data_IF_008067003561
#
_entry.id   IF_008067003561
#
_cell.length_a   1.000
_cell.length_b   1.000
_cell.length_c   1.000
_cell.angle_alpha   90.00
_cell.angle_beta   90.00
_cell.angle_gamma   90.00
#
_symmetry.space_group_name_H-M   'P 1'
#
loop_
_entity.id
_entity.type
_entity.pdbx_description
1 polymer ?
#
# COMPACT_ATOMS: atom_id res chain seq x y z
N UNK A 1 -8.00 3.67 -23.61
CA UNK A 1 -8.70 3.03 -22.41
C UNK A 1 -7.38 3.06 -21.01
N UNK A 2 -7.44 2.88 -19.90
CA UNK A 2 -6.59 3.65 -18.90
C UNK A 2 -4.97 2.66 -19.23
N UNK A 3 -5.33 0.88 -19.50
CA UNK A 3 -3.82 0.70 -20.19
C UNK A 3 -2.77 1.19 -21.00
N UNK A 4 -3.56 1.29 -22.00
CA UNK A 4 -2.49 2.52 -23.36
C UNK A 4 -2.64 3.90 -22.93
N UNK A 5 -3.12 4.02 -21.94
CA UNK A 5 -3.08 5.94 -21.36
C UNK A 5 -2.30 5.89 -20.57
N UNK A 6 -1.85 4.92 -19.51
CA UNK A 6 -0.64 4.65 -19.06
C UNK A 6 0.89 3.91 -19.64
N UNK A 7 0.31 3.22 -20.98
CA UNK A 7 1.80 2.86 -21.57
C UNK A 7 1.97 3.77 -22.36
N UNK A 8 1.28 4.75 -23.23
CA UNK A 8 1.39 6.01 -23.68
C UNK A 8 2.41 7.16 -22.24
N UNK A 9 1.74 7.43 -21.61
CA UNK A 9 3.20 8.55 -20.82
C UNK A 9 3.64 7.37 -20.19
N UNK A 10 4.10 6.33 -20.33
CA UNK A 10 5.18 5.94 -19.87
C UNK A 10 6.33 6.01 -21.18
N UNK A 11 5.85 5.61 -22.30
CA UNK A 11 6.27 5.83 -23.53
C UNK A 11 6.95 7.26 -24.06
N UNK A 12 6.25 8.33 -23.63
CA UNK A 12 6.55 10.20 -23.77
C UNK A 12 7.80 10.13 -23.03
N UNK A 13 7.56 9.83 -21.60
CA UNK A 13 8.71 9.80 -20.48
C UNK A 13 10.04 9.38 -20.73
N UNK A 14 9.79 7.87 -21.53
CA UNK A 14 11.04 7.32 -22.08
C UNK A 14 11.47 7.74 -23.25
N UNK A 15 11.06 8.13 -24.22
CA UNK A 15 11.67 9.00 -25.23
C UNK A 15 12.08 10.14 -24.60
N UNK A 16 11.86 10.60 -23.65
CA UNK A 16 12.30 11.70 -23.28
C UNK A 16 13.46 11.85 -22.23
N UNK A 17 13.71 10.74 -21.53
CA UNK A 17 15.06 10.37 -20.67
C UNK A 17 16.22 10.01 -21.57
N UNK A 18 15.63 8.52 -22.46
CA UNK A 18 16.54 8.44 -23.59
C UNK A 18 17.29 9.00 -24.83
N UNK A 19 16.16 10.02 -24.92
CA UNK A 19 16.25 10.45 -26.31
C UNK A 19 15.89 9.59 -27.66
N UNK A 20 15.03 9.15 -27.20
CA UNK A 20 14.86 8.71 -28.61
C UNK A 20 13.15 8.68 -28.82
N UNK A 21 12.51 8.07 -29.91
CA UNK A 21 11.79 8.19 -30.80
C UNK A 21 10.44 7.41 -31.29
N UNK A 22 10.00 6.20 -30.24
CA UNK A 22 9.29 5.23 -30.59
C UNK A 22 7.93 5.50 -30.38
N UNK A 23 7.46 4.84 -30.89
CA UNK A 23 6.11 4.57 -30.94
C UNK A 23 6.02 2.97 -30.52
N UNK A 24 4.49 3.14 -30.21
CA UNK A 24 4.42 2.33 -28.99
C UNK A 24 4.60 0.61 -30.11
N UNK A 25 3.90 0.54 -31.35
CA UNK A 25 4.35 -0.11 -31.66
C UNK A 25 5.90 -0.76 -32.23
N UNK A 26 6.66 0.34 -32.56
CA UNK A 26 7.99 0.09 -32.16
C UNK A 26 8.55 -0.45 -31.37
N UNK A 27 8.58 0.23 -30.45
CA UNK A 27 8.73 0.05 -28.13
C UNK A 27 8.30 -1.33 -28.10
N UNK A 28 6.88 -1.79 -28.89
CA UNK A 28 6.25 -2.86 -28.18
C UNK A 28 7.17 -4.46 -29.26
N UNK A 29 8.11 -3.97 -30.36
CA UNK A 29 8.54 -4.80 -31.30
C UNK A 29 9.96 -5.07 -30.92
N UNK A 30 10.50 -3.63 -29.96
CA UNK A 30 12.10 -3.88 -30.32
C UNK A 30 12.38 -3.69 -28.74
N UNK A 31 11.95 -3.80 -27.89
CA UNK A 31 11.78 -3.42 -26.16
C UNK A 31 10.94 -4.02 -25.84
N UNK A 32 10.03 -4.27 -25.76
CA UNK A 32 9.20 -5.18 -24.81
C UNK A 32 9.13 -6.87 -25.08
N UNK A 33 8.53 -6.82 -26.70
CA UNK A 33 8.74 -8.53 -26.45
C UNK A 33 10.17 -9.39 -26.84
N UNK A 34 10.93 -8.82 -26.76
CA UNK A 34 12.27 -9.62 -26.47
C UNK A 34 12.47 -9.82 -25.32
N UNK A 35 12.14 -8.62 -23.97
CA UNK A 35 12.44 -8.75 -22.82
C UNK A 35 11.29 -9.92 -21.92
N UNK A 36 9.96 -9.73 -22.40
CA UNK A 36 8.74 -10.52 -21.92
C UNK A 36 8.28 -11.66 -22.52
N UNK A 37 8.37 -11.74 -23.72
CA UNK A 37 7.79 -13.08 -24.50
C UNK A 37 8.74 -13.61 -24.94
N UNK A 38 9.99 -12.92 -25.65
CA UNK A 38 11.13 -14.17 -26.09
C UNK A 38 12.04 -14.50 -25.30
N UNK A 39 11.35 -15.44 -24.40
CA UNK A 39 12.10 -15.68 -23.29
C UNK A 39 11.59 -17.21 -22.96
N UNK A 40 12.00 -18.00 -22.39
CA UNK A 40 11.87 -19.79 -21.67
C UNK A 40 11.21 -19.57 -21.02
N UNK A 41 10.82 -18.30 -19.89
CA UNK A 41 10.05 -17.98 -19.03
C UNK A 41 9.32 -16.59 -19.38
N UNK A 42 8.29 -16.25 -19.64
CA UNK A 42 7.74 -15.22 -19.80
C UNK A 42 7.60 -14.48 -18.55
N UNK A 43 7.35 -12.85 -18.60
CA UNK A 43 7.34 -11.68 -17.21
C UNK A 43 5.82 -11.61 -17.00
N UNK A 44 5.03 -11.80 -17.74
CA UNK A 44 3.33 -11.72 -17.81
C UNK A 44 2.64 -12.55 -18.55
N UNK A 45 1.76 -12.96 -17.99
CA UNK A 45 0.29 -13.75 -18.50
C UNK A 45 -0.05 -12.96 -19.87
N UNK A 46 -0.01 -13.46 -21.37
CA UNK A 46 -0.86 -13.01 -22.57
C UNK A 46 -2.00 -13.61 -22.71
N UNK A 47 -2.61 -14.35 -21.41
CA UNK A 47 -3.97 -14.71 -21.43
C UNK A 47 -4.55 -15.28 -23.43
N UNK A 48 -5.74 -15.36 -23.24
CA UNK A 48 -6.17 -15.27 -25.00
C UNK A 48 -5.38 -15.18 -26.00
N UNK A 49 -4.11 -14.39 -25.64
CA UNK A 49 -3.59 -14.08 -26.75
C UNK A 49 -2.85 -14.65 -27.50
N UNK A 50 -2.80 -15.06 -28.99
CA UNK A 50 -1.28 -16.22 -29.53
C UNK A 50 -0.08 -15.84 -28.84
N UNK A 51 0.42 -15.01 -27.84
CA UNK A 51 1.51 -14.74 -27.55
C UNK A 51 1.31 -16.37 -26.39
N UNK A 52 0.17 -16.21 -25.66
CA UNK A 52 0.61 -17.77 -24.49
C UNK A 52 -0.60 -18.81 -24.97
N UNK A 53 -2.02 -18.45 -26.07
CA UNK A 53 -2.55 -19.58 -26.98
C UNK A 53 -2.01 -20.35 -27.81
N UNK A 54 -2.10 -21.58 -27.82
CA UNK A 54 -2.64 -22.86 -26.48
C UNK A 54 -1.80 -22.13 -25.31
N UNK A 55 -2.18 -22.66 -24.41
CA UNK A 55 -1.88 -22.21 -23.02
C UNK A 55 -0.41 -23.35 -22.50
N UNK A 56 0.46 -22.18 -22.38
CA UNK A 56 1.41 -23.12 -21.74
C UNK A 56 1.81 -23.60 -20.06
N UNK A 57 2.13 -25.06 -19.98
CA UNK A 57 2.30 -25.51 -18.37
C UNK A 57 3.89 -25.13 -18.09
N UNK A 58 3.36 -24.10 -17.01
CA UNK A 58 4.60 -23.39 -16.65
C UNK A 58 5.79 -23.77 -15.58
N UNK A 59 4.61 -24.72 -14.75
CA UNK A 59 5.02 -25.62 -13.72
C UNK A 59 5.63 -26.85 -14.34
N UNK A 60 5.48 -27.34 -15.41
CA UNK A 60 5.78 -28.77 -15.74
C UNK A 60 7.26 -28.08 -16.41
N UNK A 61 7.27 -27.25 -17.46
CA UNK A 61 8.12 -26.57 -18.18
C UNK A 61 9.52 -26.43 -16.90
N UNK A 62 8.93 -25.63 -15.88
CA UNK A 62 10.18 -25.22 -14.70
C UNK A 62 10.94 -26.72 -13.82
N UNK A 63 9.88 -27.64 -14.18
CA UNK A 63 10.24 -28.98 -13.44
C UNK A 63 10.94 -29.62 -14.08
N UNK A 64 11.55 -29.50 -15.95
CA UNK A 64 12.01 -30.28 -16.85
C UNK A 64 11.19 -31.39 -16.97
N UNK A 65 9.57 -31.15 -17.17
CA UNK A 65 9.00 -32.74 -17.67
C UNK A 65 8.45 -32.16 -18.50
N UNK A 66 8.08 -31.00 -19.26
CA UNK A 66 7.87 -30.33 -20.59
C UNK A 66 9.40 -29.62 -21.02
N UNK A 67 10.05 -29.98 -22.41
CA UNK A 67 10.51 -28.94 -22.37
C UNK A 67 9.72 -27.22 -23.10
N UNK A 68 10.66 -26.38 -22.46
CA UNK A 68 10.56 -25.02 -23.54
C UNK A 68 9.80 -24.89 -24.88
N UNK A 69 9.13 -23.75 -24.70
CA UNK A 69 8.95 -23.34 -26.46
C UNK A 69 10.02 -22.96 -27.11
N UNK A 70 10.60 -23.35 -28.47
CA UNK A 70 11.83 -23.30 -29.19
C UNK A 70 11.69 -21.54 -29.80
N UNK A 71 12.82 -21.02 -30.18
CA UNK A 71 12.74 -19.57 -30.46
C UNK A 71 11.79 -19.82 -32.19
N UNK A 72 11.71 -20.79 -32.65
CA UNK A 72 10.69 -20.96 -33.51
C UNK A 72 9.27 -20.61 -33.10
N UNK A 73 8.66 -21.29 -32.36
CA UNK A 73 8.02 -21.41 -31.85
C UNK A 73 7.17 -20.28 -31.46
N UNK A 74 8.09 -19.28 -30.68
CA UNK A 74 7.69 -18.11 -30.29
C UNK A 74 7.82 -16.95 -30.66
N UNK A 75 8.48 -16.85 -31.92
CA UNK A 75 8.36 -16.30 -33.14
C UNK A 75 6.84 -16.40 -33.91
N UNK A 76 6.17 -18.10 -34.16
CA UNK A 76 5.08 -18.41 -34.43
C UNK A 76 3.97 -17.96 -33.79
N UNK A 77 4.20 -17.49 -32.54
CA UNK A 77 2.80 -17.43 -31.66
C UNK A 77 2.81 -15.78 -31.82
N UNK A 78 4.32 -14.84 -32.07
CA UNK A 78 4.37 -13.40 -32.28
C UNK A 78 3.78 -12.77 -33.26
N UNK A 79 4.47 -13.72 -34.68
CA UNK A 79 3.56 -13.19 -35.75
C UNK A 79 2.03 -12.85 -36.20
N UNK A 80 1.30 -14.32 -35.20
CA UNK A 80 0.49 -14.53 -34.95
C UNK A 80 -1.01 -13.18 -34.40
N UNK A 81 -0.12 -12.51 -33.68
CA UNK A 81 -0.05 -11.76 -32.53
C UNK A 81 -0.21 -10.44 -33.61
N UNK A 82 0.79 -10.16 -34.04
CA UNK A 82 0.76 -8.78 -34.96
C UNK A 82 -0.20 -9.04 -36.01
N UNK A 83 -0.36 -10.26 -36.72
CA UNK A 83 -1.01 -10.35 -37.47
C UNK A 83 -2.56 -10.14 -37.46
N UNK A 84 -2.88 -10.66 -35.94
CA UNK A 84 -3.87 -10.48 -35.66
C UNK A 84 -4.87 -9.03 -35.15
N UNK A 85 -3.46 -8.55 -34.56
CA UNK A 85 -3.31 -6.64 -33.93
C UNK A 85 -3.59 -5.95 -35.27
N UNK A 86 -2.46 -6.48 -36.43
CA UNK A 86 -3.28 -5.12 -37.60
C UNK A 86 -4.36 -5.63 -38.45
N UNK A 87 -5.45 -6.78 -38.20
CA UNK A 87 -6.38 -7.08 -39.17
C UNK A 87 -7.90 -6.90 -38.07
N UNK A 88 -8.00 -6.81 -36.97
CA UNK A 88 -8.86 -7.16 -36.02
C UNK A 88 -9.65 -6.08 -35.36
N UNK A 89 -10.54 -6.05 -34.82
CA UNK A 89 -10.62 -5.30 -34.11
C UNK A 89 -10.02 -5.41 -32.68
N UNK A 90 -10.14 -4.09 -31.66
CA UNK A 90 -9.02 -4.31 -30.57
C UNK A 90 -9.68 -5.21 -29.69
N UNK A 91 -9.68 -6.55 -29.38
CA UNK A 91 -10.57 -6.75 -28.05
C UNK A 91 -9.32 -7.63 -27.25
N UNK A 92 -9.98 -7.92 -25.78
CA UNK A 92 -8.99 -7.94 -24.58
C UNK A 92 -7.76 -9.44 -25.03
N UNK A 93 -7.61 -9.97 -26.52
CA UNK A 93 -6.54 -11.11 -26.68
C UNK A 93 -5.20 -9.91 -27.36
N UNK A 94 -5.17 -8.79 -28.01
CA UNK A 94 -4.45 -8.14 -28.54
C UNK A 94 -4.77 -6.67 -27.91
N UNK A 95 -5.35 -6.30 -27.20
CA UNK A 95 -5.21 -5.40 -25.87
C UNK A 95 -5.81 -5.16 -24.63
N UNK A 96 -4.81 -5.27 -23.84
CA UNK A 96 -4.93 -5.74 -22.64
C UNK A 96 -5.61 -4.93 -21.66
N UNK A 97 -7.18 -5.01 -21.11
CA UNK A 97 -7.95 -4.18 -20.02
C UNK A 97 -8.71 -3.82 -20.99
N UNK A 98 -8.91 -4.47 -22.20
CA UNK A 98 -10.41 -4.11 -22.79
C UNK A 98 -11.25 -4.86 -23.11
N UNK A 99 -12.49 -4.75 -23.52
CA UNK A 99 -13.59 -5.97 -23.64
C UNK A 99 -12.95 -6.91 -24.48
N UNK A 100 -13.81 -8.06 -23.94
CA UNK A 100 -13.84 -9.54 -24.76
C UNK A 100 -14.91 -9.15 -26.07
N UNK A 101 -14.82 -10.04 -26.92
CA UNK A 101 -15.56 -9.99 -28.34
C UNK A 101 -16.82 -10.10 -27.68
N UNK A 102 -16.97 -10.91 -26.78
CA UNK A 102 -18.62 -11.10 -25.63
C UNK A 102 -18.11 -10.20 -24.59
N UNK A 103 -19.07 -9.20 -24.77
CA UNK A 103 -19.11 -8.01 -24.00
C UNK A 103 -19.39 -8.50 -22.37
N UNK A 104 -20.01 -9.43 -22.34
CA UNK A 104 -20.65 -10.22 -21.09
C UNK A 104 -19.68 -11.20 -20.16
N UNK A 105 -18.85 -11.53 -20.88
CA UNK A 105 -17.82 -12.52 -20.49
C UNK A 105 -17.31 -11.77 -19.67
N UNK A 106 -16.90 -12.74 -18.23
CA UNK A 106 -16.16 -12.18 -16.91
C UNK A 106 -14.76 -11.44 -16.96
N UNK A 107 -14.20 -11.54 -18.08
CA UNK A 107 -13.09 -10.67 -18.52
C UNK A 107 -13.23 -10.29 -19.30
N UNK A 108 -14.28 -9.29 -19.98
CA UNK A 108 -14.56 -7.96 -20.21
C UNK A 108 -14.17 -6.85 -19.38
N UNK A 109 -12.68 -6.05 -19.85
CA UNK A 109 -12.87 -4.79 -19.22
C UNK A 109 -13.38 -3.36 -19.75
N UNK A 110 -13.33 -2.82 -18.60
CA UNK A 110 -13.98 -1.29 -19.55
C UNK A 110 -15.09 -0.82 -20.15
N UNK A 111 -16.11 -1.95 -20.21
CA UNK A 111 -17.08 -1.52 -21.40
C UNK A 111 -17.80 -0.46 -20.76
N UNK A 112 -17.80 -0.01 -22.41
CA UNK A 112 -18.23 2.01 -22.61
C UNK A 112 -19.11 2.02 -23.79
N UNK A 113 -20.23 2.80 -23.97
CA UNK A 113 -21.29 3.16 -25.12
C UNK A 113 -20.28 4.29 -25.72
N UNK A 114 -19.60 5.13 -25.35
CA UNK A 114 -18.64 5.89 -25.02
C UNK A 114 -17.67 5.12 -26.77
N UNK A 115 -17.60 6.21 -27.40
CA UNK A 115 -16.53 5.57 -29.01
C UNK A 115 -15.13 6.16 -28.60
N UNK A 116 -14.48 4.97 -27.86
CA UNK A 116 -13.06 5.41 -27.82
C UNK A 116 -12.16 5.45 -29.00
N UNK A 117 -11.13 6.28 -29.35
CA UNK A 117 -10.32 5.93 -30.14
C UNK A 117 -9.83 4.19 -29.89
N UNK A 118 -9.85 3.38 -31.00
CA UNK A 118 -8.99 2.03 -31.28
C UNK A 118 -8.50 2.13 -32.67
N UNK A 119 -6.99 2.51 -32.21
CA UNK A 119 -6.15 2.28 -33.26
C UNK A 119 -5.45 1.17 -33.00
N UNK A 120 -3.96 0.36 -33.47
CA UNK A 120 -3.38 -0.47 -33.77
C UNK A 120 -2.08 0.14 -32.30
N UNK A 121 -2.33 1.32 -32.56
CA UNK A 121 -0.89 2.13 -31.19
C UNK A 121 -2.35 2.15 -29.90
N UNK A 122 -2.92 2.31 -29.76
CA UNK A 122 -3.91 1.95 -28.83
C UNK A 122 -3.69 0.44 -28.42
N UNK A 123 -3.50 -0.71 -29.04
CA UNK A 123 -3.66 -1.79 -28.76
C UNK A 123 -2.02 -2.10 -27.91
N UNK A 124 -1.19 -2.19 -28.63
CA UNK A 124 0.70 -2.03 -28.28
C UNK A 124 0.63 -1.48 -26.88
N UNK A 125 0.40 -0.43 -26.56
CA UNK A 125 0.27 0.49 -25.65
C UNK A 125 -0.03 -0.34 -24.79
N UNK A 126 -1.62 -0.72 -24.84
CA UNK A 126 -1.99 -1.49 -23.77
C UNK A 126 -1.56 -2.32 -22.59
N UNK A 127 -0.10 -3.14 -24.11
CA UNK A 127 0.63 -4.03 -23.38
C UNK A 127 1.87 -3.64 -22.22
N UNK A 128 2.14 -2.44 -22.50
CA UNK A 128 3.28 -1.92 -22.16
C UNK A 128 2.33 -1.35 -20.94
N UNK A 129 1.13 -0.11 -20.79
CA UNK A 129 0.64 -0.26 -19.73
C UNK A 129 -0.40 -1.46 -18.57
N UNK A 130 -0.59 -2.68 -19.03
CA UNK A 130 -0.80 -3.70 -18.43
C UNK A 130 0.18 -3.97 -17.41
N UNK A 131 2.01 -4.05 -17.92
CA UNK A 131 3.30 -4.40 -17.54
C UNK A 131 3.93 -3.42 -16.32
N UNK A 132 3.33 -2.03 -16.82
CA UNK A 132 3.70 -1.18 -15.28
C UNK A 132 2.62 -1.32 -14.24
N UNK A 133 1.41 -2.05 -14.01
CA UNK A 133 0.60 -2.69 -13.15
C UNK A 133 1.95 -2.96 -11.87
N UNK A 134 1.04 -2.21 -10.27
CA UNK A 134 1.73 -2.65 -9.28
C UNK A 134 0.91 -3.72 -8.14
N UNK A 135 1.19 -4.98 -8.09
CA UNK A 135 0.37 -5.71 -7.51
C UNK A 135 0.88 -5.70 -5.99
N UNK A 136 -0.38 -5.94 -5.29
CA UNK A 136 -0.45 -5.49 -4.07
C UNK A 136 -1.58 -6.73 -3.44
N UNK A 137 -0.80 -7.45 -1.84
CA UNK A 137 -1.72 -8.47 -1.52
C UNK A 137 -3.30 -7.59 -1.32
N UNK A 138 -4.20 -8.79 -1.62
CA UNK A 138 -5.87 -8.16 -1.56
C UNK A 138 -5.76 -9.02 -3.32
N UNK A 139 -5.19 -8.89 -3.73
CA UNK A 139 -5.62 -9.37 -5.45
C UNK A 139 -5.48 -8.42 -6.35
N UNK A 140 -5.04 -7.12 -5.96
CA UNK A 140 -5.01 -5.88 -7.05
C UNK A 140 -4.36 -5.63 -7.28
N UNK A 141 -3.76 -4.33 -8.45
CA UNK A 141 -2.69 -3.65 -8.85
C UNK A 141 -3.06 -2.31 -8.88
N UNK A 142 -1.69 -1.70 -8.96
CA UNK A 142 -2.34 -0.13 -8.94
C UNK A 142 -1.43 0.63 -10.44
N UNK A 143 -2.14 1.26 -11.03
CA UNK A 143 -1.36 2.05 -12.09
C UNK A 143 -1.41 2.96 -11.51
N UNK A 144 -0.01 4.09 -11.26
CA UNK A 144 0.17 4.96 -11.45
C UNK A 144 0.40 5.87 -12.90
N UNK A 145 0.02 7.25 -12.66
CA UNK A 145 0.29 7.85 -13.97
C UNK A 145 1.55 9.16 -13.61
N UNK A 146 2.10 8.98 -12.78
CA UNK A 146 3.23 9.48 -12.19
C UNK A 146 4.70 9.10 -13.09
N UNK A 147 5.24 10.22 -14.32
CA UNK A 147 6.10 9.57 -14.96
C UNK A 147 7.60 8.83 -14.89
N UNK A 148 7.53 9.62 -13.37
CA UNK A 148 8.87 9.10 -12.79
C UNK A 148 8.70 7.75 -11.98
N UNK A 149 7.79 7.05 -11.58
CA UNK A 149 7.59 5.77 -11.00
C UNK A 149 7.15 4.82 -12.13
N UNK A 150 6.71 5.20 -13.53
CA UNK A 150 6.87 4.62 -14.58
C UNK A 150 8.25 3.99 -15.18
N UNK A 151 8.92 5.00 -14.71
CA UNK A 151 10.13 4.68 -15.06
C UNK A 151 11.19 4.19 -14.44
N UNK A 152 10.78 4.57 -12.86
CA UNK A 152 11.80 3.61 -12.24
C UNK A 152 10.94 1.83 -12.06
N UNK A 153 9.66 1.96 -11.90
CA UNK A 153 9.23 0.19 -12.56
C UNK A 153 10.32 -0.24 -14.10
N UNK A 154 10.13 0.56 -14.95
CA UNK A 154 10.76 0.19 -15.89
C UNK A 154 11.89 -0.18 -15.67
N UNK A 155 12.81 -0.04 -15.08
CA UNK A 155 14.21 -0.11 -14.41
C UNK A 155 14.64 -1.71 -13.82
N UNK A 156 13.46 -1.87 -12.96
CA UNK A 156 13.49 -3.09 -12.37
C UNK A 156 13.16 -4.18 -13.42
N UNK A 157 12.49 -4.18 -14.21
CA UNK A 157 12.26 -5.32 -15.36
C UNK A 157 13.04 -5.60 -15.80
N UNK A 158 14.47 -5.54 -16.45
CA UNK A 158 15.88 -6.24 -16.43
C UNK A 158 16.41 -6.85 -15.53
N UNK A 159 16.02 -6.16 -14.00
CA UNK A 159 16.45 -7.08 -13.27
C UNK A 159 15.77 -8.42 -12.93
N UNK A 160 14.49 -7.95 -13.15
CA UNK A 160 13.63 -9.17 -12.80
C UNK A 160 13.81 -10.15 -14.09
N UNK A 161 13.63 -9.66 -15.14
CA UNK A 161 14.59 -10.79 -16.65
C UNK A 161 16.06 -11.55 -16.37
N UNK A 162 16.86 -10.87 -15.37
CA UNK A 162 17.99 -11.68 -14.79
C UNK A 162 17.57 -12.68 -13.71
N UNK A 163 17.23 -11.80 -12.74
CA UNK A 163 16.79 -13.22 -12.04
C UNK A 163 15.87 -14.35 -12.56
N UNK A 164 15.05 -14.30 -13.53
CA UNK A 164 14.61 -15.63 -13.93
C UNK A 164 15.34 -16.04 -14.92
N UNK A 165 15.90 -15.55 -15.30
CA UNK A 165 17.32 -16.37 -16.56
C UNK A 165 18.16 -17.00 -15.45
N UNK A 166 18.64 -16.52 -14.24
CA UNK A 166 19.52 -17.25 -13.28
C UNK A 166 18.79 -18.26 -12.25
N UNK A 167 17.75 -17.98 -12.00
CA UNK A 167 17.15 -19.01 -10.89
C UNK A 167 16.14 -19.61 -11.57
N UNK A 168 16.25 -21.00 -11.73
CA UNK A 168 15.95 -22.44 -12.49
C UNK A 168 14.38 -22.48 -12.50
N UNK A 169 14.29 -22.81 -10.97
CA UNK A 169 13.01 -22.92 -9.93
C UNK A 169 12.06 -21.67 -10.01
N UNK A 170 12.59 -20.41 -10.35
CA UNK A 170 11.89 -18.92 -9.96
C UNK A 170 10.66 -19.22 -11.30
N UNK A 171 9.19 -19.15 -10.80
CA UNK A 171 8.28 -19.06 -11.67
C UNK A 171 8.24 -17.75 -12.52
N UNK A 172 7.66 -17.50 -14.18
CA UNK A 172 7.54 -16.25 -14.54
C UNK A 172 6.08 -15.77 -14.31
N UNK A 173 5.94 -15.25 -15.51
CA UNK A 173 4.09 -14.52 -15.35
C UNK A 173 4.02 -13.36 -13.89
N UNK A 174 4.54 -13.20 -13.21
CA UNK A 174 4.93 -12.08 -11.99
C UNK A 174 5.24 -11.10 -12.07
N UNK A 175 5.09 -10.50 -12.99
CA UNK A 175 5.84 -8.84 -13.49
C UNK A 175 4.97 -7.71 -12.07
N UNK A 176 3.56 -7.79 -12.50
CA UNK A 176 2.92 -6.78 -11.32
C UNK A 176 3.76 -7.33 -9.95
N UNK A 177 3.34 -8.33 -9.22
CA UNK A 177 4.12 -8.79 -8.06
C UNK A 177 5.74 -8.24 -7.82
N UNK A 178 6.44 -8.29 -8.91
CA UNK A 178 7.58 -8.02 -8.72
C UNK A 178 7.52 -6.27 -8.81
N UNK A 179 7.35 -5.81 -9.99
CA UNK A 179 6.83 -4.10 -9.40
C UNK A 179 6.46 -3.86 -8.29
N UNK A 180 5.64 -4.13 -7.46
CA UNK A 180 5.23 -4.10 -6.13
C UNK A 180 6.34 -4.35 -4.96
N UNK A 181 7.05 -5.19 -5.64
CA UNK A 181 8.52 -5.74 -4.37
C UNK A 181 9.67 -4.63 -5.01
N UNK A 182 9.84 -4.61 -6.15
CA UNK A 182 10.97 -3.47 -6.54
C UNK A 182 10.70 -2.33 -6.28
N UNK A 183 9.54 -1.44 -6.36
CA UNK A 183 9.45 -0.12 -5.70
C UNK A 183 9.54 -0.02 -3.99
N UNK A 184 9.06 -0.98 -3.26
CA UNK A 184 9.68 -1.20 -2.10
C UNK A 184 10.78 -1.20 -1.71
N UNK A 185 11.90 -1.93 -2.71
CA UNK A 185 13.20 -2.33 -2.20
C UNK A 185 13.75 -0.67 -2.76
N UNK A 186 13.64 -0.63 -3.73
CA UNK A 186 14.31 0.69 -4.38
C UNK A 186 14.16 1.89 -3.73
N UNK A 187 12.52 2.28 -3.13
CA UNK A 187 12.55 3.41 -2.45
C UNK A 187 12.96 3.59 -1.22
N UNK A 188 13.43 2.21 -0.21
CA UNK A 188 13.96 2.52 0.91
C UNK A 188 15.48 2.29 0.83
N UNK A 189 16.08 3.66 1.38
CA UNK A 189 17.14 4.26 1.41
C UNK A 189 18.24 3.13 1.81
N UNK A 190 17.66 2.52 3.09
CA UNK A 190 18.11 1.71 4.01
C UNK A 190 18.50 0.02 3.23
N UNK A 191 18.09 0.01 2.18
CA UNK A 191 18.46 -1.83 1.60
C UNK A 191 18.79 -1.41 0.07
N UNK A 192 18.69 -0.55 -0.20
CA UNK A 192 19.00 -0.52 -2.03
C UNK A 192 20.19 0.59 -1.88
N UNK A 193 20.63 -0.37 -2.77
CA UNK A 193 22.45 -0.02 -3.41
C UNK A 193 22.40 -0.03 -4.87
N UNK A 194 22.80 0.86 -5.32
CA UNK A 194 22.87 1.58 -7.01
C UNK A 194 24.21 0.41 -7.49
N UNK A 195 25.13 0.13 -6.77
CA UNK A 195 25.98 -0.65 -7.45
C UNK A 195 25.64 -1.96 -7.22
N UNK A 196 25.28 -2.19 -6.34
CA UNK A 196 24.64 -3.74 -6.07
C UNK A 196 23.12 -4.00 -5.90
N UNK A 197 22.08 -3.44 -6.57
CA UNK A 197 20.61 -3.47 -7.06
C UNK A 197 20.19 -4.80 -6.62
N UNK A 198 20.20 -5.50 -6.59
CA UNK A 198 19.65 -7.12 -6.02
C UNK A 198 20.41 -7.37 -4.40
N UNK A 199 21.52 -6.96 -3.70
CA UNK A 199 22.03 -7.30 -3.21
C UNK A 199 21.49 -7.73 -1.47
N UNK A 200 21.45 -8.44 -0.76
CA UNK A 200 20.37 -8.82 0.13
C UNK A 200 18.80 -8.78 -0.24
N UNK A 201 18.28 -8.82 -1.51
CA UNK A 201 17.25 -8.94 -1.98
C UNK A 201 16.41 -9.93 -2.33
N UNK A 202 16.27 -10.75 -1.54
CA UNK A 202 15.58 -12.03 -1.51
C UNK A 202 13.73 -12.28 -1.20
N UNK A 203 12.92 -11.15 -2.27
CA UNK A 203 11.62 -11.72 -1.82
C UNK A 203 10.63 -12.91 -2.47
N UNK A 204 11.30 -14.04 -2.34
CA UNK A 204 10.99 -14.94 -3.04
C UNK A 204 10.81 -16.26 -1.72
N UNK A 205 9.57 -16.64 -1.87
CA UNK A 205 9.08 -18.50 -0.88
C UNK A 205 9.25 -19.32 -2.16
N UNK A 206 9.38 -20.54 -1.48
CA UNK A 206 9.41 -21.67 -2.03
C UNK A 206 7.76 -22.78 -2.23
N UNK A 207 6.98 -23.53 -2.67
CA UNK A 207 6.26 -24.00 -2.69
C UNK A 207 6.73 -25.63 -2.02
N UNK A 208 5.72 -26.52 -1.87
CA UNK A 208 5.89 -27.18 -1.47
C UNK A 208 6.78 -28.63 -2.70
N UNK A 209 6.71 -28.08 -4.14
CA UNK A 209 6.60 -28.54 -4.67
C UNK A 209 8.73 -27.95 -5.35
N UNK A 210 9.55 -26.89 -4.74
CA UNK A 210 10.24 -26.40 -4.94
C UNK A 210 10.14 -25.14 -6.03
N UNK A 211 8.95 -25.12 -6.40
CA UNK A 211 9.39 -24.01 -7.47
C UNK A 211 9.09 -22.89 -6.56
N UNK A 212 9.97 -21.69 -6.80
CA UNK A 212 9.86 -20.27 -6.13
C UNK A 212 8.98 -19.61 -6.86
N UNK A 213 8.13 -18.74 -6.20
CA UNK A 213 7.77 -17.63 -6.63
C UNK A 213 8.13 -16.30 -5.73
N UNK A 214 7.61 -15.11 -6.34
CA UNK A 214 7.97 -14.00 -5.76
C UNK A 214 6.42 -13.40 -4.82
N UNK A 215 7.04 -13.00 -3.40
CA UNK A 215 5.93 -12.46 -2.51
C UNK A 215 5.09 -11.70 -2.89
N UNK A 216 3.91 -11.43 -2.86
CA UNK A 216 2.74 -10.29 -2.85
C UNK A 216 3.37 -9.15 -1.72
N UNK A 217 3.43 -8.07 -1.96
CA UNK A 217 3.88 -7.10 -1.17
C UNK A 217 2.66 -5.95 -0.51
N UNK A 218 2.73 -6.03 0.82
CA UNK A 218 1.65 -5.41 1.40
C UNK A 218 1.66 -3.76 0.45
N UNK A 219 0.42 -3.51 -0.06
CA UNK A 219 -0.41 -1.85 -0.76
C UNK A 219 0.48 -0.89 0.97
N UNK A 220 0.52 -1.11 1.97
CA UNK A 220 0.86 -0.50 3.03
C UNK A 220 2.82 -0.39 2.90
N UNK A 221 3.27 -0.87 2.96
CA UNK A 221 4.71 -0.81 3.13
C UNK A 221 5.27 -0.04 1.38
N UNK A 222 4.35 -0.64 0.13
CA UNK A 222 4.87 0.29 -0.96
C UNK A 222 4.28 1.66 -0.90
N UNK A 223 3.28 2.06 -0.13
CA UNK A 223 2.41 3.59 -0.21
C UNK A 223 3.72 4.21 0.72
N UNK A 224 4.44 3.81 1.65
CA UNK A 224 5.17 4.14 2.72
C UNK A 224 5.96 4.15 2.14
N UNK A 225 6.79 3.27 1.15
CA UNK A 225 7.90 3.84 0.43
C UNK A 225 7.79 4.99 -0.88
N UNK A 226 6.70 4.97 -1.54
CA UNK A 226 5.95 5.64 -2.19
C UNK A 226 6.27 7.36 -1.92
N UNK A 227 5.45 7.46 -0.68
CA UNK A 227 5.56 8.12 -0.10
C UNK A 227 7.06 8.74 0.38
N UNK A 228 7.86 8.04 1.08
CA UNK A 228 9.03 8.44 1.61
C UNK A 228 9.80 8.89 0.42
N UNK A 229 9.88 8.47 -0.91
CA UNK A 229 10.52 9.01 -2.09
C UNK A 229 10.19 9.99 -2.61
N UNK A 230 8.90 10.11 -2.56
CA UNK A 230 7.79 11.86 -3.44
C UNK A 230 7.68 12.80 -2.61
N UNK A 231 7.89 13.58 -2.26
CA UNK A 231 7.48 14.66 -1.73
C UNK A 231 6.17 15.33 -1.83
N UNK A 232 5.45 15.31 -2.87
CA UNK A 232 3.92 15.55 -3.63
C UNK A 232 3.13 15.18 -2.80
N UNK A 233 2.20 16.51 -2.53
CA UNK A 233 0.90 15.99 -1.93
C UNK A 233 -0.11 14.56 -1.60
N UNK A 234 -0.04 14.74 -2.90
CA UNK A 234 -0.94 13.15 -3.48
C UNK A 234 -0.54 13.14 -4.42
N UNK A 235 -0.74 11.64 -5.25
CA UNK A 235 -0.81 10.98 -6.04
C UNK A 235 -1.98 10.10 -6.30
N UNK A 236 -2.27 9.88 -7.51
CA UNK A 236 -3.51 9.42 -7.96
C UNK A 236 -3.07 7.91 -8.62
N UNK A 237 -3.88 6.98 -7.58
CA UNK A 237 -3.65 5.45 -8.25
C UNK A 237 -5.13 4.38 -9.13
N UNK A 238 -4.75 3.97 -10.22
CA UNK A 238 -5.81 3.54 -10.75
C UNK A 238 -5.81 1.82 -10.50
N UNK A 239 -7.04 1.44 -9.56
CA UNK A 239 -7.11 0.34 -8.84
C UNK A 239 -7.61 -1.05 -9.55
N UNK A 240 -7.18 -1.73 -9.85
CA UNK A 240 -8.10 -3.23 -11.12
C UNK A 240 -7.45 -4.30 -10.63
N UNK A 241 -7.86 -5.68 -11.24
CA UNK A 241 -6.96 -6.62 -11.16
C UNK A 241 -7.78 -7.13 -12.10
N UNK A 242 -6.70 -8.08 -13.02
CA UNK A 242 -7.26 -8.98 -14.45
C UNK A 242 -6.66 -10.19 -14.04
N UNK A 243 -7.55 -11.04 -14.21
CA UNK A 243 -7.52 -12.62 -14.24
C UNK A 243 -8.67 -13.43 -15.04
N UNK A 244 -9.00 -14.27 -14.02
CA UNK A 244 -10.04 -15.09 -14.45
C UNK A 244 -11.72 -14.60 -14.81
N UNK A 245 -12.01 -13.23 -13.17
CA UNK A 245 -12.59 -11.89 -13.69
C UNK A 245 -12.25 -10.83 -13.75
N UNK A 246 -12.05 -9.81 -14.35
CA UNK A 246 -12.11 -8.56 -14.14
C UNK A 246 -12.73 -7.57 -13.17
N UNK A 247 -11.67 -7.14 -12.33
CA UNK A 247 -12.04 -6.00 -11.01
C UNK A 247 -11.67 -4.74 -11.18
N UNK A 248 -12.62 -3.66 -11.18
CA UNK A 248 -11.91 -2.09 -10.94
C UNK A 248 -12.44 -1.47 -9.90
N UNK A 249 -12.35 -0.51 -9.34
CA UNK A 249 -12.38 -0.20 -8.13
C UNK A 249 -12.19 1.59 -8.59
N UNK A 250 -11.53 1.49 -9.53
CA UNK A 250 -11.38 3.07 -10.18
C UNK A 250 -10.10 3.68 -9.43
N UNK A 251 -10.17 4.91 -9.85
CA UNK A 251 -9.11 6.19 -9.47
C UNK A 251 -9.39 6.05 -7.55
N UNK A 252 -8.61 6.51 -7.12
CA UNK A 252 -8.06 6.21 -5.69
C UNK A 252 -6.89 7.74 -5.57
N UNK A 253 -6.85 8.75 -4.58
CA UNK A 253 -6.09 9.58 -4.09
C UNK A 253 -5.19 8.93 -3.13
N UNK A 254 -4.09 8.88 -3.14
CA UNK A 254 -3.30 8.51 -1.96
C UNK A 254 -2.34 9.96 -1.43
N UNK A 255 -3.01 10.02 -0.40
CA UNK A 255 -2.31 11.55 0.13
C UNK A 255 -1.11 11.27 1.05
N UNK A 256 0.02 11.34 0.58
CA UNK A 256 1.19 10.76 0.41
C UNK A 256 1.91 11.73 2.10
N UNK A 257 1.38 13.15 2.22
CA UNK A 257 1.28 13.77 3.67
C UNK A 257 1.32 13.19 4.76
N UNK A 258 -0.33 12.39 4.82
CA UNK A 258 -0.78 11.81 5.50
C UNK A 258 -0.28 10.45 5.91
N UNK A 259 0.31 9.85 4.74
CA UNK A 259 1.28 8.00 4.90
C UNK A 259 2.28 8.60 5.58
N UNK A 260 2.95 9.66 5.49
CA UNK A 260 3.99 9.41 5.67
C UNK A 260 4.48 9.94 7.04
N UNK A 261 3.25 10.75 7.40
CA UNK A 261 3.32 11.48 8.75
C UNK A 261 3.52 10.50 10.06
N UNK A 262 2.25 9.37 10.27
CA UNK A 262 2.96 8.87 11.38
C UNK A 262 4.01 7.91 11.16
N UNK A 263 5.05 7.65 10.49
CA UNK A 263 6.05 6.73 9.75
C UNK A 263 7.10 8.36 10.73
N UNK A 264 7.23 9.51 10.29
CA UNK A 264 7.94 10.28 10.74
C UNK A 264 7.85 10.68 11.96
N UNK A 265 6.78 10.52 12.77
CA UNK A 265 6.63 10.37 14.52
C UNK A 265 7.25 9.73 15.00
N UNK A 266 6.67 8.34 14.59
CA UNK A 266 7.20 7.59 15.15
C UNK A 266 8.77 7.69 15.21
N UNK A 267 9.71 7.75 14.00
CA UNK A 267 11.20 7.73 13.82
C UNK A 267 11.58 8.97 14.67
N UNK A 268 10.55 10.37 15.13
CA UNK A 268 10.97 11.77 16.20
C UNK A 268 10.89 10.99 17.35
N UNK A 269 10.07 10.09 17.59
CA UNK A 269 9.54 9.84 19.14
C UNK A 269 10.52 8.81 19.59
N UNK A 270 10.48 7.68 18.76
CA UNK A 270 11.08 6.31 19.66
C UNK A 270 11.93 6.14 18.73
N UNK A 271 12.61 6.68 17.62
CA UNK A 271 13.96 6.65 17.18
C UNK A 271 13.77 5.58 15.81
N UNK A 272 15.24 5.78 14.84
CA UNK A 272 15.00 5.11 13.25
C UNK A 272 15.04 3.45 13.72
N UNK A 273 15.48 2.31 14.45
CA UNK A 273 15.81 1.50 15.19
C UNK A 273 13.74 0.69 15.02
N UNK A 274 13.41 1.16 15.74
CA UNK A 274 12.33 0.74 16.44
C UNK A 274 10.90 1.61 14.78
N UNK A 275 11.49 2.10 14.07
CA UNK A 275 10.62 2.68 12.74
C UNK A 275 10.31 1.91 11.92
N UNK A 276 11.73 0.97 11.67
CA UNK A 276 11.53 -0.35 10.72
C UNK A 276 10.59 -1.55 10.97
N UNK A 277 10.54 -2.17 12.60
CA UNK A 277 9.95 -3.07 12.74
C UNK A 277 8.33 -2.19 13.09
N UNK A 278 8.09 -1.34 13.03
CA UNK A 278 6.68 -0.70 13.33
C UNK A 278 6.07 -0.53 12.07
N UNK A 279 6.61 -0.49 10.39
CA UNK A 279 6.13 -0.47 9.26
C UNK A 279 5.46 -0.92 8.62
N UNK A 280 5.32 -2.39 9.63
CA UNK A 280 4.48 -3.36 9.36
C UNK A 280 3.46 -3.61 10.16
N UNK A 281 3.13 -2.81 11.19
CA UNK A 281 2.03 -2.60 11.53
C UNK A 281 0.63 -1.76 11.40
N UNK A 282 1.40 -0.61 10.31
CA UNK A 282 0.25 0.11 10.12
C UNK A 282 -0.66 0.11 8.64
N UNK A 283 -2.20 0.65 8.75
CA UNK A 283 -2.93 -0.11 7.64
C UNK A 283 -3.58 -1.38 8.17
N UNK A 284 -3.04 -2.29 9.30
CA UNK A 284 -3.25 -3.81 9.35
C UNK A 284 -4.73 -3.81 10.32
N UNK A 285 -5.74 -3.11 10.21
CA UNK A 285 -7.15 -3.04 10.93
C UNK A 285 -7.95 -3.08 9.52
N UNK A 286 -7.21 -2.90 8.21
CA UNK A 286 -8.73 -3.09 7.25
C UNK A 286 -7.63 -3.54 5.97
N UNK A 287 -8.44 -4.80 5.28
CA UNK A 287 -8.17 -4.71 3.64
C UNK A 287 -7.79 -3.49 2.76
N UNK A 288 -7.06 -3.70 1.58
CA UNK A 288 -6.80 -2.71 0.74
C UNK A 288 -8.30 -2.54 0.08
N UNK A 289 -8.88 -3.07 -0.19
CA UNK A 289 -10.36 -3.13 -1.26
C UNK A 289 -11.23 -2.21 -0.09
N UNK A 290 -11.34 -2.70 0.87
CA UNK A 290 -11.69 -1.87 2.22
C UNK A 290 -11.46 -0.43 2.35
N UNK A 291 -9.78 0.09 2.22
CA UNK A 291 -9.29 1.43 2.57
C UNK A 291 -9.62 2.35 1.09
N UNK A 292 -9.83 1.75 -0.37
CA UNK A 292 -10.60 2.40 -1.11
C UNK A 292 -11.70 2.63 -1.10
N UNK A 293 -13.00 2.23 -0.11
CA UNK A 293 -14.57 3.01 -0.28
C UNK A 293 -14.26 3.90 0.10
N UNK A 294 -13.36 4.58 1.07
CA UNK A 294 -13.26 5.38 1.58
C UNK A 294 -12.59 6.91 0.76
N UNK A 295 -12.33 6.17 -0.33
CA UNK A 295 -12.51 7.99 -1.74
C UNK A 295 -11.39 8.51 -1.65
N UNK A 296 -10.14 8.09 -0.02
CA UNK A 296 -8.86 8.43 -0.36
C UNK A 296 -8.36 7.25 0.41
N UNK A 297 -6.89 6.92 0.27
CA UNK A 297 -6.03 6.31 0.73
C UNK A 297 -5.08 7.28 1.84
N UNK A 298 -5.22 7.80 2.87
CA UNK A 298 -4.67 8.47 4.18
C UNK A 298 -4.41 8.14 4.91
N UNK A 299 -4.42 8.95 6.18
CA UNK A 299 -4.10 8.57 7.76
C UNK A 299 -5.32 7.65 8.17
N UNK A 300 -6.42 7.38 8.31
CA UNK A 300 -7.71 6.73 8.18
C UNK A 300 -7.42 5.39 7.94
N UNK A 301 -6.64 5.15 6.62
CA UNK A 301 -6.62 3.99 6.08
C UNK A 301 -5.08 3.38 6.39
N UNK A 302 -4.17 3.87 7.28
CA UNK A 302 -2.97 3.82 7.98
C UNK A 302 -3.34 3.03 9.60
N UNK A 303 -4.87 2.99 9.82
CA UNK A 303 -5.17 2.52 11.23
C UNK A 303 -4.59 1.00 11.73
N UNK A 304 -3.83 0.56 12.89
CA UNK A 304 -3.27 -0.50 13.19
C UNK A 304 -4.12 -1.33 13.44
N UNK A 305 -4.32 -2.61 13.34
CA UNK A 305 -5.53 -3.86 14.09
C UNK A 305 -5.11 -3.46 15.31
N UNK A 306 -6.11 -3.58 16.10
CA UNK A 306 -6.67 -3.71 17.55
C UNK A 306 -7.23 -2.77 17.97
N UNK A 307 -6.32 -1.34 17.78
CA UNK A 307 -6.18 -0.12 18.48
C UNK A 307 -8.40 0.03 18.82
N UNK A 308 -9.44 -0.36 17.93
CA UNK A 308 -10.26 0.20 18.22
C UNK A 308 -11.02 -0.18 19.41
N UNK A 309 -10.79 -1.19 19.78
CA UNK A 309 -11.79 -1.64 20.98
C UNK A 309 -10.54 -0.79 22.34
N UNK A 310 -9.71 0.07 22.35
CA UNK A 310 -9.20 0.87 23.40
C UNK A 310 -9.95 2.48 22.67
N UNK A 311 -10.67 2.94 21.71
CA UNK A 311 -11.43 3.60 21.03
C UNK A 311 -12.92 3.28 21.15
N UNK A 312 -13.36 2.79 21.05
CA UNK A 312 -14.39 2.72 21.46
C UNK A 312 -15.33 1.96 22.14
N UNK A 313 -14.69 1.25 22.50
CA UNK A 313 -14.91 0.10 24.28
C UNK A 313 -14.48 0.62 25.14
N UNK A 314 -13.12 1.70 25.34
CA UNK A 314 -12.58 2.33 26.80
C UNK A 314 -12.08 1.09 27.12
N UNK A 315 -11.34 0.13 26.37
CA UNK A 315 -10.57 -1.06 27.31
C UNK A 315 -9.49 -0.32 27.63
N UNK A 316 -9.34 -0.39 28.76
CA UNK A 316 -7.34 -0.04 29.11
C UNK A 316 -6.27 -0.90 28.83
N UNK A 317 -5.71 -0.13 28.48
CA UNK A 317 -3.87 -0.61 27.76
C UNK A 317 -3.38 -1.41 29.62
N UNK A 318 -2.79 -2.14 29.23
CA UNK A 318 -1.97 -2.62 30.40
C UNK A 318 -0.60 -1.69 30.78
N UNK A 319 -0.13 -2.06 32.13
CA UNK A 319 1.06 -0.85 32.32
C UNK A 319 1.91 -1.78 31.36
N UNK A 320 2.38 -0.90 30.74
CA UNK A 320 3.59 -1.12 29.73
C UNK A 320 4.75 0.07 29.86
N UNK A 321 5.77 0.12 29.16
CA UNK A 321 6.83 0.74 28.95
C UNK A 321 6.86 1.01 27.32
N UNK A 322 7.69 1.88 26.51
CA UNK A 322 7.69 2.89 25.59
C UNK A 322 8.37 1.08 24.47
N UNK A 323 8.52 0.30 24.99
CA UNK A 323 9.02 -1.07 24.26
C UNK A 323 8.51 -1.87 23.60
N UNK A 324 6.97 -1.53 24.26
CA UNK A 324 5.83 -2.10 23.32
C UNK A 324 5.52 -1.55 22.11
N UNK A 325 5.94 -2.03 20.59
CA UNK A 325 6.19 -1.47 19.78
C UNK A 325 4.76 -1.33 18.90
N UNK A 326 3.36 -2.25 19.91
CA UNK A 326 1.89 -2.25 19.41
C UNK A 326 1.35 -0.89 20.06
N UNK A 327 1.96 -0.90 21.12
CA UNK A 327 1.11 0.12 21.75
C UNK A 327 2.22 1.75 21.48
N UNK A 328 3.09 1.50 20.79
CA UNK A 328 4.28 3.09 20.03
C UNK A 328 3.23 3.38 19.09
N UNK A 329 2.99 2.77 18.24
CA UNK A 329 1.88 2.43 16.63
C UNK A 329 0.47 3.30 16.56
N UNK A 330 0.27 2.69 17.91
CA UNK A 330 -1.31 2.57 19.00
C UNK A 330 -1.27 4.32 18.37
N UNK A 331 -0.20 4.80 19.55
CA UNK A 331 -0.34 6.06 20.22
C UNK A 331 0.33 7.03 19.03
N UNK A 332 0.87 6.68 18.33
CA UNK A 332 1.76 7.47 16.93
C UNK A 332 0.46 7.52 16.38
N UNK A 333 -0.21 6.88 15.73
CA UNK A 333 -2.09 6.83 14.60
C UNK A 333 -2.57 7.56 15.52
N UNK A 334 -2.81 7.52 16.63
CA UNK A 334 -3.38 8.91 17.22
C UNK A 334 -2.87 10.06 17.15
N UNK A 335 -2.24 10.38 17.57
CA UNK A 335 -1.61 11.13 18.00
C UNK A 335 -1.51 12.01 15.68
N UNK A 336 -0.87 11.20 15.00
CA UNK A 336 -1.45 11.72 13.40
C UNK A 336 -2.48 12.05 13.15
N UNK A 337 -3.58 11.31 13.34
CA UNK A 337 -4.98 11.46 13.45
C UNK A 337 -5.64 12.89 13.67
N UNK A 338 -5.36 12.60 15.69
CA UNK A 338 -5.50 14.71 16.11
C UNK A 338 -4.81 15.52 14.88
N UNK A 339 -3.97 15.63 14.68
CA UNK A 339 -3.24 16.50 13.90
C UNK A 339 -2.68 17.69 14.99
N UNK A 340 -2.50 17.79 15.97
CA UNK A 340 -2.30 19.09 16.93
C UNK A 340 -0.90 18.12 17.99
N UNK A 341 -0.11 18.84 18.03
CA UNK A 341 1.16 18.83 18.61
C UNK A 341 1.01 19.07 20.22
N UNK A 342 -0.29 20.24 20.29
CA UNK A 342 -0.66 20.62 21.51
C UNK A 342 -1.15 19.25 22.26
N UNK A 343 -2.00 18.80 21.15
CA UNK A 343 -3.02 17.74 22.27
C UNK A 343 -2.11 16.44 22.56
N UNK A 344 -0.88 16.21 22.07
CA UNK A 344 -0.02 15.47 22.73
C UNK A 344 0.69 15.79 24.15
N UNK A 345 0.87 16.70 24.09
CA UNK A 345 1.23 17.44 25.52
C UNK A 345 0.63 17.56 26.30
N UNK A 346 -0.72 18.02 26.64
CA UNK A 346 -1.72 18.31 27.30
C UNK A 346 -2.34 16.68 27.48
N UNK A 347 -2.17 15.91 26.93
CA UNK A 347 -2.68 14.35 27.23
C UNK A 347 -1.31 13.76 28.20
N UNK A 348 -0.30 14.37 28.10
CA UNK A 348 0.46 14.05 29.21
C UNK A 348 0.24 14.67 30.57
N UNK A 349 0.53 15.39 30.53
CA UNK A 349 -0.09 16.54 31.35
C UNK A 349 -1.19 16.79 31.99
N UNK A 350 -1.98 16.00 31.83
CA UNK A 350 -3.87 15.35 32.52
C UNK A 350 -3.78 14.14 32.75
N UNK A 351 -2.62 13.37 32.30
CA UNK A 351 -1.99 11.95 32.52
C UNK A 351 -1.10 12.16 34.00
N UNK A 352 -0.44 12.97 34.71
CA UNK A 352 -0.37 13.56 35.11
C UNK A 352 -0.49 13.87 36.45
N UNK A 353 -1.36 14.68 36.38
CA UNK A 353 -2.69 15.61 37.34
C UNK A 353 -3.36 14.82 37.59
N UNK A 354 -3.67 14.06 37.04
CA UNK A 354 -4.38 12.58 37.57
C UNK A 354 -4.12 11.96 38.20
N UNK A 355 -2.50 11.10 37.63
CA UNK A 355 -2.08 10.31 39.01
C UNK A 355 -2.16 10.88 40.01
N UNK A 356 -1.31 12.24 39.91
CA UNK A 356 -0.99 13.06 41.21
C UNK A 356 -2.30 12.91 42.24
N UNK A 357 -3.55 13.36 41.84
CA UNK A 357 -5.23 12.76 42.30
C UNK A 357 -4.97 11.42 42.83
N UNK A 358 -4.46 10.81 42.15
CA UNK A 358 -4.82 9.47 42.48
C UNK A 358 -4.19 9.00 43.73
N UNK A 359 -3.11 9.42 43.75
CA UNK A 359 -2.25 8.78 45.52
C UNK A 359 -2.67 10.29 46.63
N UNK A 360 -2.80 9.49 47.26
CA UNK A 360 -2.99 9.79 48.91
C UNK A 360 -1.67 10.27 49.34
N UNK A 361 -1.94 11.25 49.73
CA UNK A 361 -0.21 11.82 50.46
C UNK A 361 -0.27 11.65 52.00
N UNK A 362 -1.60 10.96 52.10
CA UNK A 362 -2.26 11.35 54.24
C UNK A 362 -2.06 10.07 54.35
N UNK A 363 -1.84 8.47 53.49
CA UNK A 363 -2.13 7.20 53.71
C UNK A 363 -3.20 7.06 54.32
N UNK A 364 -4.06 7.44 53.95
CA UNK A 364 -5.52 7.16 54.06
C UNK A 364 -5.86 5.47 53.33
N UNK A 365 -6.64 5.04 53.56
CA UNK A 365 -7.29 3.38 53.20
C UNK A 365 -8.47 3.95 52.15
N UNK A 366 -8.45 5.17 51.67
CA UNK A 366 -9.87 5.43 50.62
C UNK A 366 -9.81 4.92 49.47
N UNK A 367 -10.57 4.27 48.98
CA UNK A 367 -10.26 3.90 47.71
C UNK A 367 -11.08 5.51 46.81
N UNK A 368 -11.47 6.14 47.47
CA UNK A 368 -12.43 7.07 46.52
C UNK A 368 -11.75 7.98 45.30
N UNK A 369 -10.60 8.64 45.51
CA UNK A 369 -9.70 9.07 44.60
C UNK A 369 -9.37 8.41 43.47
N UNK A 370 -9.17 7.31 43.84
CA UNK A 370 -8.48 6.28 42.54
C UNK A 370 -9.82 6.01 41.87
N UNK A 371 -11.03 5.71 42.11
CA UNK A 371 -12.31 5.67 41.46
C UNK A 371 -12.54 6.68 41.04
N UNK A 372 -12.42 7.80 41.50
CA UNK A 372 -12.89 8.92 40.42
C UNK A 372 -12.06 8.81 39.45
N UNK A 373 -10.37 9.03 39.50
CA UNK A 373 -9.66 8.94 38.26
C UNK A 373 -10.34 7.69 37.55
N UNK A 374 -10.25 6.34 37.41
CA UNK A 374 -10.74 5.25 37.05
C UNK A 374 -11.80 5.58 36.27
N UNK A 375 -13.03 6.75 37.04
CA UNK A 375 -14.04 6.92 36.07
C UNK A 375 -14.15 7.98 34.63
N UNK A 376 -13.02 9.02 34.91
CA UNK A 376 -12.04 9.57 34.58
C UNK A 376 -11.82 9.13 32.95
N UNK A 377 -10.30 8.15 33.18
CA UNK A 377 -10.04 7.32 32.62
C UNK A 377 -10.84 6.82 31.96
N UNK A 378 -11.55 6.14 32.26
CA UNK A 378 -13.19 4.88 31.64
C UNK A 378 -14.18 5.91 30.82
N UNK A 379 -14.27 7.32 30.96
CA UNK A 379 -15.03 7.73 29.80
C UNK A 379 -14.26 7.70 28.21
N UNK A 380 -15.42 7.25 27.27
CA UNK A 380 -15.86 7.00 26.00
C UNK A 380 -15.78 8.12 25.30
N UNK A 381 -16.10 9.41 25.47
CA UNK A 381 -17.22 10.37 24.72
C UNK A 381 -17.23 11.65 25.56
N UNK A 382 -17.21 12.77 24.66
CA UNK A 382 -17.37 14.12 25.56
C UNK A 382 -18.15 14.12 26.89
N UNK A 383 -19.47 13.72 26.72
CA UNK A 383 -20.28 13.73 27.92
C UNK A 383 -19.90 13.27 29.07
N UNK A 384 -19.32 11.72 29.01
CA UNK A 384 -18.72 11.19 30.18
C UNK A 384 -17.80 11.87 30.58
N UNK A 385 -16.50 12.23 30.03
CA UNK A 385 -15.40 12.67 30.25
C UNK A 385 -15.66 14.20 31.31
N UNK A 386 -16.85 15.15 30.70
CA UNK A 386 -17.22 16.26 30.97
C UNK A 386 -17.67 16.13 32.77
N UNK A 387 -18.31 15.14 32.73
CA UNK A 387 -19.32 14.57 33.67
C UNK A 387 -17.71 14.19 34.96
N UNK A 388 -17.54 13.21 34.80
CA UNK A 388 -16.31 12.85 35.63
C UNK A 388 -15.10 13.49 35.93
N UNK A 389 -14.27 14.16 34.87
CA UNK A 389 -13.72 15.79 35.23
C UNK A 389 -14.62 16.56 35.91
N UNK A 390 -16.17 16.70 36.34
CA UNK A 390 -16.46 18.15 37.62
C UNK A 390 -16.34 17.45 38.54
N UNK A 391 -16.01 15.83 39.04
CA UNK A 391 -16.20 14.89 40.55
C UNK A 391 -14.87 15.01 40.68
N UNK A 392 -13.81 14.71 39.78
CA UNK A 392 -12.19 15.09 40.29
C UNK A 392 -11.64 15.80 40.54
N UNK A 393 -11.93 17.35 40.25
CA UNK A 393 -11.56 18.36 40.44
C UNK A 393 -11.00 18.77 41.27
N UNK A 394 -12.23 18.48 42.68
CA UNK A 394 -11.94 18.90 43.93
C UNK A 394 -10.62 18.17 44.39
N UNK A 395 -10.07 17.03 44.09
CA UNK A 395 -8.92 16.30 44.21
C UNK A 395 -7.42 16.74 43.70
N UNK A 396 -7.66 18.02 42.46
CA UNK A 396 -6.67 18.31 41.41
C UNK A 396 -5.99 19.31 42.04
N UNK A 397 -4.53 18.80 42.71
CA UNK A 397 -3.91 20.33 43.18
C UNK A 397 -3.84 21.45 42.17
N UNK A 398 -3.76 21.29 41.09
CA UNK A 398 -3.28 22.43 40.17
C UNK A 398 -4.29 22.52 39.17
N UNK A 399 -5.68 22.91 40.05
CA UNK A 399 -6.95 22.98 39.37
C UNK A 399 -7.18 24.37 38.22
N UNK A 400 -6.55 24.85 38.03
CA UNK A 400 -6.58 26.05 37.05
C UNK A 400 -5.95 25.59 35.53
N UNK A 401 -5.08 24.96 35.47
CA UNK A 401 -4.05 23.95 34.43
C UNK A 401 -4.83 22.66 34.22
N UNK A 402 -5.36 22.26 35.12
CA UNK A 402 -6.98 21.09 34.74
C UNK A 402 -8.32 21.25 33.80
N UNK A 403 -8.50 22.63 34.46
CA UNK A 403 -9.50 23.01 33.74
C UNK A 403 -9.21 23.82 32.80
N UNK A 404 -8.16 24.13 32.21
CA UNK A 404 -7.50 24.43 31.07
C UNK A 404 -7.83 23.47 30.09
N UNK A 405 -7.03 22.37 30.49
CA UNK A 405 -7.37 21.52 29.46
C UNK A 405 -8.75 20.73 29.23
N UNK A 406 -9.69 20.66 30.40
CA UNK A 406 -10.57 19.91 30.42
C UNK A 406 -11.71 21.32 29.13
N UNK A 407 -11.52 22.47 28.92
CA UNK A 407 -12.30 23.56 28.19
C UNK A 407 -11.50 23.36 26.72
N UNK A 408 -10.46 22.63 26.37
CA UNK A 408 -9.99 22.57 25.04
C UNK A 408 -10.78 21.26 24.39
N UNK A 409 -10.72 20.30 25.73
CA UNK A 409 -11.27 18.92 25.28
C UNK A 409 -12.84 19.12 25.41
N UNK A 410 -13.91 20.08 25.34
CA UNK A 410 -14.85 20.35 25.51
C UNK A 410 -15.20 21.53 23.79
N UNK A 411 -14.18 22.02 24.14
CA UNK A 411 -13.76 22.58 22.50
C UNK A 411 -13.74 21.60 21.33
N UNK A 412 -13.17 20.65 21.39
CA UNK A 412 -12.79 19.77 20.44
C UNK A 412 -13.82 19.29 19.41
N UNK A 413 -13.89 18.51 17.99
CA UNK A 413 -14.71 18.06 17.20
C UNK A 413 -15.18 16.39 18.04
N UNK A 414 -16.55 16.37 18.39
CA UNK A 414 -17.11 15.29 19.04
C UNK A 414 -16.30 13.51 18.19
N UNK A 415 -15.97 13.53 17.41
CA UNK A 415 -15.22 12.53 16.68
C UNK A 415 -13.60 12.46 17.31
N UNK A 416 -13.11 13.28 17.45
CA UNK A 416 -12.02 13.78 18.20
C UNK A 416 -11.40 13.38 19.84
N UNK A 417 -12.29 13.45 20.56
CA UNK A 417 -12.76 13.18 21.28
C UNK A 417 -12.15 11.81 21.90
N UNK A 418 -13.15 10.60 21.57
CA UNK A 418 -12.62 9.49 21.90
C UNK A 418 -10.78 8.74 21.40
N UNK A 419 -10.20 9.45 20.49
CA UNK A 419 -8.80 9.41 20.05
C UNK A 419 -8.16 10.17 21.22
N UNK A 420 -8.56 11.04 21.81
CA UNK A 420 -7.72 12.22 23.02
C UNK A 420 -7.99 11.25 24.23
N UNK A 421 -8.83 10.92 24.57
CA UNK A 421 -9.08 10.35 26.04
C UNK A 421 -7.92 8.40 25.82
N UNK A 422 -8.17 8.31 24.55
CA UNK A 422 -7.81 6.84 24.26
C UNK A 422 -6.00 7.42 24.97
N UNK A 423 -4.88 8.12 23.99
CA UNK A 423 -4.39 8.92 24.38
C UNK A 423 -3.73 8.84 25.54
N UNK A 424 -4.48 9.65 26.45
CA UNK A 424 -4.43 9.90 27.77
C UNK A 424 -4.44 8.46 28.84
N UNK A 425 -5.84 7.51 28.45
CA UNK A 425 -5.35 6.15 28.94
C UNK A 425 -3.74 4.98 28.24
N UNK A 426 -3.22 5.36 27.51
CA UNK A 426 -1.87 4.95 27.41
C UNK A 426 -0.93 5.54 27.86
N UNK A 427 -0.74 7.35 27.92
CA UNK A 427 -0.07 7.78 28.52
C UNK A 427 -0.14 8.08 30.13
N UNK A 428 -1.14 7.47 30.57
CA UNK A 428 -1.46 7.66 31.87
C UNK A 428 -0.93 5.92 32.68
N UNK A 429 -0.83 5.09 31.63
CA UNK A 429 -0.07 3.49 31.87
C UNK A 429 1.14 3.51 31.57
N UNK A 430 1.43 4.47 31.14
CA UNK A 430 3.19 4.59 31.71
C UNK A 430 4.04 5.35 32.99
N UNK A 431 2.94 6.11 33.47
CA UNK A 431 3.29 6.38 34.41
C UNK A 431 3.33 5.46 35.77
#
# INVERSE_FOLDING_TARGET
MITSNIGKIFLDAYNEEYGTNYDARTFFLEQFYPLFFDQNKYMMTAGNSPLENPKLSWDDMIKGKKTYETPEQRKCRFEKMIKKTDKSEADMSIARGYASLDIAAPTSGQVTDLKLPNSQEESYASWIGDALGVGVQGGFSILFSKKEILLDIFEGWKLYRKCLNETSMLKGNQINTWNGQWLSHYYDPREYDADMPLAGYSPYNTNKDGIINIDTQTWTKILIAVSKKYRNSQILGYIYSIGKTNKTIGFIPFDLTQIRRPIHLYEKIFGMSDGRNAESLWGTAIGFKTACTYGAIGIKAMEPKGLRDYVYKGKQPKAHNYDNINYNVYIIWIYAMLNNDELWEKSQELAKLLNEASSDKDKSISTKRKNLVETVLNATNKKQFIAAATEVVSFIDKKDEFKGIVKEIHGMPTDNVPYFLTLLRFQYKTL
#
